data_IF_081360206109
#
_entry.id   IF_081360206109
#
_cell.length_a   1.000
_cell.length_b   1.000
_cell.length_c   1.000
_cell.angle_alpha   90.00
_cell.angle_beta   90.00
_cell.angle_gamma   90.00
#
_symmetry.space_group_name_H-M   'P 1'
#
loop_
_entity.id
_entity.type
_entity.pdbx_description
1 polymer ?
#
# COMPACT_ATOMS: atom_id res chain seq x y z
N UNK A 1 -1.94 11.02 -28.39
CA UNK A 1 -0.84 9.73 -27.31
C UNK A 1 -2.58 9.03 -26.25
N UNK A 2 -2.97 7.67 -26.75
CA UNK A 2 -4.56 7.56 -26.27
C UNK A 2 -4.26 6.94 -24.96
N UNK A 3 -4.84 7.65 -23.62
CA UNK A 3 -5.34 7.15 -22.67
C UNK A 3 -5.77 6.10 -22.36
N UNK A 4 -5.37 4.93 -21.69
CA UNK A 4 -5.74 3.31 -21.42
C UNK A 4 -6.84 4.19 -20.59
N UNK A 5 -8.22 4.07 -21.06
CA UNK A 5 -9.54 3.71 -19.78
C UNK A 5 -9.89 4.67 -19.37
N UNK A 6 -9.60 6.42 -19.87
CA UNK A 6 -10.12 7.73 -19.53
C UNK A 6 -11.37 7.62 -19.26
N UNK A 7 -12.63 6.74 -19.88
CA UNK A 7 -13.87 6.66 -19.99
C UNK A 7 -14.50 5.26 -18.65
N UNK A 8 -13.51 4.89 -18.11
CA UNK A 8 -13.68 3.71 -17.19
C UNK A 8 -14.00 4.07 -15.66
N UNK A 9 -15.14 4.64 -15.51
CA UNK A 9 -15.62 5.13 -13.94
C UNK A 9 -15.38 4.27 -13.12
N UNK A 10 -15.36 2.83 -13.09
CA UNK A 10 -15.98 1.53 -12.51
C UNK A 10 -14.62 0.80 -11.80
N UNK A 11 -14.88 1.53 -10.48
CA UNK A 11 -13.84 0.80 -9.39
C UNK A 11 -13.21 -0.35 -8.87
N UNK A 12 -14.01 -1.16 -10.20
CA UNK A 12 -13.71 -2.74 -10.53
C UNK A 12 -13.02 -3.37 -11.23
N UNK A 13 -12.53 -2.29 -12.07
CA UNK A 13 -11.60 -2.55 -13.22
C UNK A 13 -10.05 -2.55 -12.87
N UNK A 14 -9.56 -3.83 -13.34
CA UNK A 14 -8.35 -4.21 -12.78
C UNK A 14 -7.22 -3.70 -13.57
N UNK A 15 -7.84 -2.98 -14.41
CA UNK A 15 -6.35 -2.32 -15.44
C UNK A 15 -5.99 -1.24 -14.35
N UNK A 16 -5.00 -1.06 -14.36
CA UNK A 16 -4.04 0.12 -13.44
C UNK A 16 -4.86 1.66 -14.34
N UNK A 17 -5.55 2.20 -13.79
CA UNK A 17 -6.17 3.56 -14.64
C UNK A 17 -5.21 4.19 -14.72
N UNK A 18 -4.44 4.53 -15.68
CA UNK A 18 -3.49 5.76 -16.27
C UNK A 18 -4.63 7.00 -16.51
N UNK A 19 -5.30 7.46 -15.52
CA UNK A 19 -5.56 8.61 -16.00
C UNK A 19 -4.41 9.69 -16.61
N UNK A 20 -5.25 10.84 -17.72
CA UNK A 20 -3.74 11.61 -17.66
C UNK A 20 -3.38 12.34 -16.43
N UNK A 21 -4.04 12.30 -15.65
CA UNK A 21 -3.48 12.92 -14.44
C UNK A 21 -2.38 12.30 -13.43
N UNK A 22 -2.49 11.06 -13.91
CA UNK A 22 -1.43 10.28 -13.47
C UNK A 22 0.09 10.64 -13.60
N UNK A 23 0.01 10.91 -15.15
CA UNK A 23 1.25 10.99 -15.81
C UNK A 23 1.71 12.61 -15.51
N UNK A 24 0.52 13.29 -15.63
CA UNK A 24 0.52 15.18 -15.89
C UNK A 24 0.49 16.31 -14.63
N UNK A 25 -0.69 15.65 -13.88
CA UNK A 25 -0.43 16.59 -12.76
C UNK A 25 0.10 16.74 -11.70
N UNK A 26 1.14 17.22 -11.56
CA UNK A 26 1.92 17.07 -9.73
C UNK A 26 0.49 17.95 -9.10
N UNK A 27 1.38 17.34 -7.92
CA UNK A 27 0.49 17.47 -6.39
C UNK A 27 1.06 17.42 -5.20
N UNK A 28 0.79 18.01 -4.50
CA UNK A 28 1.46 18.01 -3.13
C UNK A 28 1.10 17.07 -1.91
N UNK A 29 -0.34 16.97 -2.24
CA UNK A 29 -0.49 15.54 -1.40
C UNK A 29 -1.39 14.13 -2.25
N UNK A 30 -0.98 13.54 -2.00
CA UNK A 30 -1.39 11.92 -2.50
C UNK A 30 -2.85 11.61 -1.03
N UNK A 31 -3.53 10.90 -2.13
CA UNK A 31 -4.26 10.47 -0.95
C UNK A 31 -4.82 9.10 -2.10
N UNK A 32 -5.40 8.49 -1.16
CA UNK A 32 -5.78 6.78 -1.09
C UNK A 32 -6.83 6.70 -0.67
N UNK A 33 -8.10 6.23 -0.97
CA UNK A 33 -9.53 6.38 -0.55
C UNK A 33 -9.66 4.86 -0.65
N UNK A 34 -10.69 4.14 -0.05
CA UNK A 34 -11.40 3.08 -0.40
C UNK A 34 -12.38 2.65 0.30
N UNK A 35 -13.24 1.68 -0.49
CA UNK A 35 -14.52 1.63 -0.32
C UNK A 35 -14.97 0.49 0.98
N UNK A 36 -15.61 0.81 2.03
CA UNK A 36 -15.73 0.05 2.73
C UNK A 36 -16.76 -1.49 2.41
N UNK A 37 -16.52 -2.72 2.88
CA UNK A 37 -17.26 -3.60 1.14
C UNK A 37 -18.55 -3.94 2.47
N UNK A 38 -19.23 -3.91 3.40
CA UNK A 38 -20.43 -3.73 3.83
C UNK A 38 -21.19 -2.23 3.72
N UNK A 39 -20.84 -1.55 4.41
CA UNK A 39 -21.34 -0.02 4.18
C UNK A 39 -21.86 0.84 2.92
N UNK A 40 -20.71 -0.04 2.19
CA UNK A 40 -20.55 1.08 0.77
C UNK A 40 -19.77 2.47 0.92
N UNK A 41 -19.64 2.87 2.25
CA UNK A 41 -19.16 4.38 2.41
C UNK A 41 -17.30 4.31 1.68
N UNK A 42 -16.98 5.64 1.37
CA UNK A 42 -15.54 5.65 1.12
C UNK A 42 -15.00 6.20 2.48
N UNK A 43 -13.94 6.35 2.76
CA UNK A 43 -13.12 6.86 3.77
C UNK A 43 -11.53 6.74 3.07
N UNK A 44 -10.85 7.69 3.54
CA UNK A 44 -9.30 8.70 2.87
C UNK A 44 -8.54 8.41 3.40
N UNK A 45 -7.25 7.99 3.03
CA UNK A 45 -5.95 8.59 4.17
C UNK A 45 -5.46 9.31 2.83
N UNK A 46 -4.97 10.83 3.33
CA UNK A 46 -4.18 11.85 2.94
C UNK A 46 -2.76 12.20 3.64
N UNK A 47 -2.21 12.34 2.61
CA UNK A 47 -0.23 12.49 3.13
C UNK A 47 0.29 13.93 2.22
N UNK A 48 0.76 14.62 2.96
CA UNK A 48 1.65 16.11 2.37
C UNK A 48 2.70 15.18 1.94
N UNK A 49 3.16 15.64 0.09
CA UNK A 49 4.40 15.27 -0.49
C UNK A 49 5.77 16.28 -0.11
N UNK A 50 6.70 15.74 -0.04
CA UNK A 50 8.16 16.48 -0.01
C UNK A 50 7.90 17.81 -0.41
N UNK A 51 7.61 17.37 -2.08
CA UNK A 51 7.48 17.87 -2.87
C UNK A 51 6.35 17.82 -4.33
N UNK A 52 5.76 19.11 -5.28
CA UNK A 52 5.16 18.56 -6.01
C UNK A 52 5.56 17.56 -6.90
N UNK A 53 5.10 16.45 -6.87
CA UNK A 53 5.25 16.01 -8.58
C UNK A 53 3.88 14.87 -8.68
N UNK A 54 4.27 14.36 -9.68
CA UNK A 54 3.23 13.43 -10.41
C UNK A 54 3.34 12.25 -9.27
N UNK A 55 1.90 11.55 -9.24
CA UNK A 55 1.73 10.12 -9.01
C UNK A 55 3.07 8.78 -9.96
N UNK A 56 2.94 9.19 -11.20
CA UNK A 56 4.07 8.55 -12.01
C UNK A 56 5.71 8.81 -11.58
N UNK A 57 5.92 9.99 -11.45
CA UNK A 57 7.25 10.63 -11.09
C UNK A 57 7.75 10.05 -9.10
N UNK A 58 6.51 10.40 -8.16
CA UNK A 58 6.07 9.59 -7.04
C UNK A 58 6.91 8.10 -7.05
N UNK A 59 5.96 7.33 -7.96
CA UNK A 59 6.19 6.08 -7.70
C UNK A 59 7.34 5.72 -7.87
N UNK A 60 7.93 6.14 -9.14
CA UNK A 60 9.28 5.30 -9.98
C UNK A 60 10.81 6.10 -9.27
N UNK A 61 10.32 7.45 -8.50
CA UNK A 61 11.66 7.90 -8.09
C UNK A 61 11.52 7.77 -6.49
N UNK A 62 11.10 7.32 -5.69
CA UNK A 62 10.66 6.91 -4.85
C UNK A 62 11.34 5.12 -4.46
N UNK A 63 12.73 5.63 -4.06
CA UNK A 63 13.45 3.78 -3.59
C UNK A 63 12.26 2.77 -3.25
N UNK A 64 12.74 1.70 -3.77
CA UNK A 64 11.49 0.27 -3.09
C UNK A 64 12.57 -0.14 -2.08
N UNK A 65 12.00 -0.13 -0.78
CA UNK A 65 12.89 -0.79 0.59
C UNK A 65 12.42 -0.22 1.69
N UNK A 66 12.87 -0.61 3.03
CA UNK A 66 12.60 -0.04 4.12
C UNK A 66 13.42 1.61 5.02
N UNK A 67 12.88 1.29 5.57
CA UNK A 67 13.55 2.56 6.65
C UNK A 67 14.65 2.63 7.42
N UNK A 68 15.28 1.15 7.08
CA UNK A 68 16.69 0.45 7.77
C UNK A 68 18.30 0.91 6.29
N UNK A 69 17.45 0.51 5.12
CA UNK A 69 18.46 1.14 4.03
C UNK A 69 18.12 2.07 3.71
N UNK A 70 17.38 3.35 4.19
CA UNK A 70 17.03 4.87 4.40
C UNK A 70 16.43 4.83 2.62
N UNK A 71 15.40 3.95 2.27
CA UNK A 71 14.73 3.81 0.97
C UNK A 71 13.14 4.28 1.57
N UNK A 72 12.43 4.05 0.36
CA UNK A 72 10.81 4.35 0.70
C UNK A 72 10.37 6.06 1.48
N UNK A 73 9.32 6.39 1.19
CA UNK A 73 8.41 7.17 1.96
C UNK A 73 7.81 6.94 3.05
N UNK A 74 8.00 7.37 3.58
CA UNK A 74 7.32 7.34 5.12
C UNK A 74 6.36 8.37 5.61
N UNK A 75 5.49 7.97 6.34
CA UNK A 75 4.77 9.40 6.59
C UNK A 75 4.59 9.10 8.28
N UNK A 76 4.82 10.24 8.98
CA UNK A 76 4.60 9.79 10.33
C UNK A 76 3.61 10.48 10.98
N UNK A 77 2.94 9.72 11.66
CA UNK A 77 1.13 9.92 12.23
C UNK A 77 0.99 8.75 13.62
N UNK A 78 0.48 8.82 14.34
CA UNK A 78 0.40 8.32 15.63
C UNK A 78 -0.43 7.14 15.07
N UNK A 79 0.06 5.78 15.85
CA UNK A 79 -0.61 4.49 15.61
C UNK A 79 -1.83 3.90 15.27
N UNK A 80 -2.58 5.07 16.10
CA UNK A 80 -4.48 4.79 15.71
C UNK A 80 -4.44 5.73 14.46
N UNK A 81 -3.70 6.95 13.79
CA UNK A 81 -4.00 7.01 12.63
C UNK A 81 -3.33 6.21 11.55
N UNK A 82 -2.72 5.49 11.78
CA UNK A 82 -1.86 4.80 10.56
C UNK A 82 -2.38 3.47 10.64
N UNK A 83 -3.51 2.97 11.41
CA UNK A 83 -4.18 1.74 11.51
C UNK A 83 -5.88 2.37 10.79
N UNK A 84 -5.94 3.28 10.80
CA UNK A 84 -7.12 3.69 9.77
C UNK A 84 -7.38 3.16 8.02
N UNK A 85 -6.00 2.75 7.31
CA UNK A 85 -5.71 1.90 6.70
C UNK A 85 -6.39 0.60 6.92
N UNK A 86 -6.69 -0.21 7.70
CA UNK A 86 -7.80 -0.72 7.89
C UNK A 86 -9.33 -0.82 8.41
N UNK A 87 -9.68 0.18 9.08
CA UNK A 87 -10.72 0.57 9.69
C UNK A 87 -11.82 1.32 8.02
N UNK A 88 -10.51 1.79 7.45
CA UNK A 88 -11.26 2.27 5.81
C UNK A 88 -12.28 1.12 4.90
N UNK A 89 -11.32 0.13 5.35
CA UNK A 89 -12.03 -1.00 4.12
C UNK A 89 -12.48 -1.71 5.61
N UNK A 90 -13.13 -1.86 6.61
CA UNK A 90 -14.05 -2.63 7.32
C UNK A 90 -13.42 -3.79 8.07
N UNK A 91 -11.76 -3.32 8.50
CA UNK A 91 -11.42 -3.88 9.03
C UNK A 91 -10.83 -4.09 10.08
N UNK A 92 -10.49 -5.06 11.29
CA UNK A 92 -9.34 -4.40 12.35
C UNK A 92 -8.28 -5.38 12.49
N UNK A 93 -7.50 -4.82 13.55
CA UNK A 93 -6.37 -6.43 13.77
C UNK A 93 -6.78 -7.39 14.29
N UNK A 94 -7.99 -8.03 14.62
CA UNK A 94 -8.42 -9.22 15.23
C UNK A 94 -8.56 -10.40 13.13
N UNK A 95 -8.67 -9.26 12.01
CA UNK A 95 -8.14 -9.94 10.67
C UNK A 95 -6.68 -9.81 10.47
N UNK A 96 -5.90 -9.57 10.93
CA UNK A 96 -4.75 -9.70 10.80
C UNK A 96 -3.72 -10.78 11.04
N UNK A 97 -3.10 -11.21 10.31
CA UNK A 97 -1.70 -12.66 10.68
C UNK A 97 -1.33 -12.34 11.88
N UNK A 98 -1.20 -10.88 12.39
CA UNK A 98 -0.27 -10.28 13.58
C UNK A 98 -1.27 -9.83 14.09
N UNK A 99 -2.06 -9.99 15.35
CA UNK A 99 -3.34 -9.10 15.76
C UNK A 99 -2.70 -8.58 17.00
N UNK A 100 -1.57 -8.31 17.71
CA UNK A 100 -0.85 -7.57 18.33
C UNK A 100 0.72 -7.37 17.52
N UNK A 101 0.82 -6.27 16.96
CA UNK A 101 1.88 -5.77 16.03
C UNK A 101 2.52 -4.93 16.79
N UNK A 102 3.58 -5.36 16.59
CA UNK A 102 4.77 -4.11 17.47
C UNK A 102 6.02 -3.53 16.72
N UNK A 103 5.79 -3.52 15.00
CA UNK A 103 6.25 -2.11 14.13
C UNK A 103 4.61 -1.83 13.24
N UNK A 104 4.52 -0.91 12.95
CA UNK A 104 3.54 -0.55 12.48
C UNK A 104 3.90 0.74 11.62
N UNK A 105 3.84 0.88 10.49
CA UNK A 105 4.38 2.18 9.20
C UNK A 105 3.66 1.98 8.11
N UNK A 106 3.63 3.25 7.33
CA UNK A 106 2.78 4.09 6.35
C UNK A 106 3.90 4.63 5.62
N UNK A 107 3.63 4.18 4.28
CA UNK A 107 4.38 5.06 3.12
C UNK A 107 3.98 4.39 2.05
N UNK A 108 5.00 4.81 1.50
CA UNK A 108 5.12 4.41 -0.21
C UNK A 108 6.15 4.32 -0.99
N UNK A 109 6.20 2.23 -1.31
CA UNK A 109 7.23 1.78 -2.07
C UNK A 109 8.32 0.82 -0.47
N UNK A 110 7.28 0.84 -0.01
CA UNK A 110 7.61 -0.10 1.55
C UNK A 110 7.60 -1.42 1.19
N UNK A 111 8.91 -2.03 1.38
CA UNK A 111 9.55 -3.55 1.27
C UNK A 111 10.72 -3.73 2.38
N UNK A 112 10.21 -5.10 2.53
CA UNK A 112 10.81 -5.76 3.60
C UNK A 112 12.07 -6.37 2.49
N UNK A 113 13.28 -5.20 2.84
CA UNK A 113 14.45 -5.37 2.03
C UNK A 113 15.00 -6.12 3.14
N UNK A 114 14.99 -6.84 4.22
CA UNK A 114 15.84 -7.00 5.41
C UNK A 114 16.02 -8.30 5.74
N UNK A 115 15.07 -9.01 4.91
CA UNK A 115 14.49 -10.49 5.04
C UNK A 115 14.48 -10.85 3.76
N UNK A 116 14.23 -12.66 3.86
CA UNK A 116 13.64 -12.84 2.64
C UNK A 116 12.09 -12.99 2.47
N UNK A 117 11.19 -12.46 3.12
CA UNK A 117 9.72 -12.21 3.51
C UNK A 117 9.72 -11.36 2.38
N UNK A 118 8.74 -11.81 1.03
CA UNK A 118 8.49 -10.90 -0.03
C UNK A 118 7.34 -9.82 0.61
N UNK A 119 7.09 -9.34 1.47
CA UNK A 119 5.66 -8.43 1.96
C UNK A 119 6.08 -7.11 1.74
N UNK A 120 5.17 -6.15 1.06
CA UNK A 120 5.28 -4.86 0.68
C UNK A 120 4.18 -4.03 0.49
N UNK A 121 4.36 -2.87 0.08
CA UNK A 121 3.46 -1.78 -0.05
C UNK A 121 3.35 -0.77 -0.52
N UNK A 122 2.97 -0.84 -1.92
CA UNK A 122 3.14 0.39 -3.21
C UNK A 122 2.68 1.84 -2.08
N UNK A 123 1.33 2.08 -1.87
CA UNK A 123 1.14 3.10 -0.76
C UNK A 123 0.13 2.20 0.55
N UNK A 124 0.54 2.34 1.44
CA UNK A 124 -0.40 1.92 2.54
C UNK A 124 0.23 1.51 3.68
N UNK A 125 -0.35 0.57 4.29
CA UNK A 125 -0.03 0.18 5.26
C UNK A 125 0.96 -0.95 5.97
N UNK A 126 2.29 -1.36 6.81
CA UNK A 126 2.43 -2.28 6.93
C UNK A 126 2.62 -2.84 8.84
N UNK A 127 2.15 -4.14 8.89
CA UNK A 127 2.55 -4.38 9.97
C UNK A 127 3.68 -6.05 10.28
N UNK A 128 3.60 -5.64 11.34
CA UNK A 128 4.87 -6.87 11.80
C UNK A 128 4.73 -7.50 13.28
N UNK A 129 4.83 -8.90 13.36
CA UNK A 129 5.23 -8.55 14.96
C UNK A 129 6.21 -8.77 15.61
N UNK A 130 7.01 -8.38 14.96
CA UNK A 130 8.88 -7.64 14.90
C UNK A 130 8.80 -6.06 15.18
N UNK A 131 9.86 -5.64 16.16
CA UNK A 131 10.16 -4.72 16.54
C UNK A 131 10.34 -3.45 15.27
N UNK A 132 10.89 -4.05 14.25
CA UNK A 132 11.39 -3.37 12.73
C UNK A 132 10.89 -4.35 11.67
N UNK A 133 11.13 -3.94 10.45
CA UNK A 133 10.41 -4.31 9.42
C UNK A 133 10.79 -5.75 9.01
N UNK A 134 12.22 -6.42 9.49
CA UNK A 134 12.28 -7.85 9.09
C UNK A 134 11.23 -8.77 9.31
N UNK A 135 11.30 -9.96 8.45
CA UNK A 135 10.23 -10.51 8.75
C UNK A 135 8.23 -10.15 8.38
N UNK A 136 8.42 -8.87 7.12
CA UNK A 136 7.20 -8.44 7.63
C UNK A 136 6.26 -8.96 7.44
N UNK A 137 5.07 -9.00 8.24
CA UNK A 137 4.00 -9.92 8.16
C UNK A 137 2.95 -9.27 6.87
N UNK A 138 2.34 -8.45 7.37
CA UNK A 138 1.12 -8.05 6.46
C UNK A 138 1.10 -6.41 5.85
N UNK A 139 0.18 -6.55 4.34
CA UNK A 139 0.18 -5.05 4.26
C UNK A 139 -0.82 -4.84 3.63
N UNK A 140 -1.49 -3.36 4.14
CA UNK A 140 -2.86 -2.80 3.87
C UNK A 140 -2.68 -1.79 2.63
N UNK A 141 -3.77 -1.34 1.64
CA UNK A 141 -3.89 -0.63 0.46
C UNK A 141 -3.47 -0.83 -0.58
N UNK A 142 -2.73 -0.12 -1.46
CA UNK A 142 -2.26 -0.53 -2.94
C UNK A 142 -1.09 -1.02 -2.67
N UNK A 143 -1.21 -1.99 -3.89
CA UNK A 143 -0.32 -2.87 -4.19
C UNK A 143 0.16 -3.68 -3.03
N UNK A 144 -0.92 -4.17 -2.06
CA UNK A 144 -0.56 -5.00 -0.71
C UNK A 144 0.33 -6.16 -0.95
N UNK A 145 1.02 -7.13 -0.31
CA UNK A 145 1.73 -8.33 -0.55
C UNK A 145 2.16 -8.44 1.03
N UNK A 146 1.74 -9.87 1.00
CA UNK A 146 2.41 -10.23 2.50
C UNK A 146 3.33 -11.52 2.53
N UNK A 147 4.16 -11.77 3.85
CA UNK A 147 4.89 -12.94 3.26
C UNK A 147 4.52 -13.88 2.74
N UNK A 148 5.47 -14.51 1.89
CA UNK A 148 4.56 -15.85 1.37
C UNK A 148 5.58 -17.29 1.70
N UNK A 149 6.97 -17.57 2.35
CA UNK A 149 8.11 -18.33 3.00
C UNK A 149 8.84 -17.83 3.46
N UNK A 150 9.09 -18.22 4.63
CA UNK A 150 10.31 -17.50 5.02
C UNK A 150 11.65 -17.71 4.20
N UNK A 151 11.81 -18.37 3.32
CA UNK A 151 12.85 -18.92 1.88
C UNK A 151 12.45 -17.51 0.86
N UNK A 152 14.31 -17.57 0.95
CA UNK A 152 14.23 -16.40 -0.13
C UNK A 152 14.08 -16.71 -1.93
N UNK A 153 12.73 -17.60 -1.47
CA UNK A 153 11.84 -17.91 -3.18
C UNK A 153 11.56 -17.66 -4.25
N UNK A 154 11.87 -16.00 -3.96
CA UNK A 154 11.10 -15.04 -5.13
C UNK A 154 12.42 -14.57 -5.33
N UNK A 155 12.55 -14.21 -6.80
CA UNK A 155 13.89 -13.17 -6.85
C UNK A 155 13.55 -11.85 -6.82
N UNK A 156 14.60 -11.08 -6.33
CA UNK A 156 14.54 -9.87 -6.34
C UNK A 156 12.93 -8.91 -7.12
N UNK A 157 12.38 -7.99 -6.70
CA UNK A 157 11.41 -7.67 -7.90
C UNK A 157 9.99 -8.70 -8.16
N UNK A 158 10.23 -9.85 -8.02
CA UNK A 158 8.94 -10.66 -8.34
C UNK A 158 8.40 -10.74 -6.77
N UNK A 159 6.54 -10.26 -7.38
CA UNK A 159 5.69 -10.19 -6.36
C UNK A 159 5.20 -11.50 -6.00
N UNK A 160 4.92 -11.40 -4.59
CA UNK A 160 4.44 -12.72 -3.44
C UNK A 160 2.85 -12.85 -4.49
N UNK A 161 2.88 -14.10 -4.04
CA UNK A 161 0.93 -14.63 -4.85
C UNK A 161 0.35 -14.24 -3.79
N UNK A 162 0.86 -13.94 -2.49
CA UNK A 162 -0.23 -13.32 -1.75
C UNK A 162 -0.21 -11.58 -1.52
N UNK A 163 -1.12 -11.14 -2.43
CA UNK A 163 -1.19 -10.18 -3.10
C UNK A 163 -2.79 -9.68 -2.93
N UNK A 164 -2.63 -8.18 -3.38
CA UNK A 164 -3.78 -7.31 -3.82
C UNK A 164 -3.57 -5.98 -4.54
N UNK A 165 -4.52 -5.71 -4.98
CA UNK A 165 -4.27 -4.79 -5.96
C UNK A 165 -4.41 -3.16 -5.33
N UNK A 166 -5.54 -3.24 -4.84
CA UNK A 166 -5.87 -2.92 -3.28
C UNK A 166 -7.32 -3.38 -2.30
N UNK A 167 -6.82 -3.55 -1.13
CA UNK A 167 -7.57 -4.10 0.25
C UNK A 167 -6.14 -4.34 1.41
N UNK A 168 -6.66 -5.01 2.00
CA UNK A 168 -5.66 -6.01 2.94
C UNK A 168 -4.94 -7.50 2.55
N UNK A 169 -4.09 -7.68 2.94
CA UNK A 169 -3.18 -8.80 2.65
C UNK A 169 -2.76 -9.11 4.13
N UNK A 170 -3.29 -10.45 4.52
CA UNK A 170 -2.63 -10.93 6.18
C UNK A 170 -2.22 -12.34 6.26
N UNK A 171 -1.12 -12.19 6.03
CA UNK A 171 -0.26 -13.48 5.48
C UNK A 171 -1.21 -14.08 4.18
N UNK A 172 -1.38 -15.02 4.53
CA UNK A 172 -2.01 -15.92 3.26
C UNK A 172 -3.82 -15.52 3.00
N UNK A 173 -4.39 -14.61 3.38
CA UNK A 173 -5.45 -14.13 3.45
C UNK A 173 -5.94 -12.96 2.97
N UNK A 174 -6.46 -12.78 1.49
CA UNK A 174 -6.21 -11.68 1.15
C UNK A 174 -7.77 -11.18 0.58
N UNK A 175 -8.27 -9.99 1.45
CA UNK A 175 -8.99 -9.31 1.03
C UNK A 175 -8.78 -7.90 0.32
N UNK A 176 -9.90 -8.11 -0.80
CA UNK A 176 -10.14 -7.61 -1.58
C UNK A 176 -10.83 -6.12 -1.50
N UNK A 177 -10.71 -4.64 -1.73
CA UNK A 177 -11.63 -3.65 -1.63
C UNK A 177 -11.15 -2.58 -2.68
N UNK A 178 -12.54 -2.45 -3.00
CA UNK A 178 -12.46 -1.12 -4.76
C UNK A 178 -11.44 0.32 -3.85
N UNK A 179 -10.96 0.76 -4.39
CA UNK A 179 -9.72 1.48 -3.97
C UNK A 179 -9.51 2.53 -5.21
N UNK A 180 -9.09 4.12 -4.67
CA UNK A 180 -8.56 4.64 -5.88
C UNK A 180 -7.18 5.88 -5.41
N UNK A 181 -6.60 6.13 -6.31
CA UNK A 181 -5.07 6.66 -5.57
C UNK A 181 -5.53 8.01 -6.59
N UNK A 182 -5.37 8.81 -5.74
CA UNK A 182 -5.22 10.78 -6.88
C UNK A 182 -4.27 11.21 -5.90
N UNK A 183 -3.38 12.59 -6.15
CA UNK A 183 -3.01 13.51 -6.32
C UNK A 183 -3.27 14.67 -6.54
N UNK A 184 -3.18 15.81 -5.38
CA UNK A 184 -3.29 17.36 -5.60
C UNK A 184 -2.51 18.15 -5.18
#
# INVERSE_FOLDING_TARGET
MSLVNDNVTSPTDPSDGKFQAYNALPGGEIRGCQQHPVTKAYACKAYALPQMTTLLTLFKDTPVGSDIAMKALYFVETQAEKLKWLTNQGRTLAEASVPNPNYVAVGINIDDDQSCYDARVRFGLVLNNEADISTLNDAAGFGAQAYYTAGCDLAQGVDSPWRTASGFQAGSTSYNTAGQIWVR
#
